data_IF_938734127927
#
_entry.id   IF_938734127927
#
_cell.length_a   1.000
_cell.length_b   1.000
_cell.length_c   1.000
_cell.angle_alpha   90.00
_cell.angle_beta   90.00
_cell.angle_gamma   90.00
#
_symmetry.space_group_name_H-M   'P 1'
#
loop_
_entity.id
_entity.type
_entity.pdbx_description
1 polymer ?
#
# COMPACT_ATOMS: atom_id res chain seq x y z
N UNK A 1 -2.85 40.45 23.69
CA UNK A 1 -2.78 39.33 22.50
C UNK A 1 -2.47 38.34 23.04
N UNK A 2 -3.32 37.34 23.19
CA UNK A 2 -3.60 36.37 23.69
C UNK A 2 -2.61 35.18 22.49
N UNK A 3 -1.22 34.78 23.13
CA UNK A 3 0.19 33.76 23.14
C UNK A 3 -1.02 32.87 21.69
N UNK A 4 -0.07 32.61 20.83
CA UNK A 4 -1.09 31.68 19.72
C UNK A 4 -0.41 30.49 20.57
N UNK A 5 -1.10 29.52 20.90
CA UNK A 5 -0.53 27.82 20.88
C UNK A 5 0.61 27.47 19.96
N UNK A 6 1.36 27.21 20.31
CA UNK A 6 2.80 26.85 19.98
C UNK A 6 2.56 25.28 19.92
N UNK A 7 2.14 24.54 18.30
CA UNK A 7 2.46 22.90 18.35
C UNK A 7 3.39 22.23 18.08
N UNK A 8 4.13 21.21 18.94
CA UNK A 8 5.08 20.48 18.37
C UNK A 8 4.68 19.99 16.99
N UNK A 9 5.75 19.70 15.99
CA UNK A 9 5.96 18.78 14.86
C UNK A 9 5.40 17.63 15.00
N UNK A 10 6.21 17.01 16.11
CA UNK A 10 5.91 15.69 15.86
C UNK A 10 4.51 15.39 16.41
N UNK A 11 3.59 16.25 17.40
CA UNK A 11 2.18 16.04 17.46
C UNK A 11 1.08 15.59 16.34
N UNK A 12 1.52 16.24 15.48
CA UNK A 12 0.60 16.51 13.94
C UNK A 12 0.26 14.91 13.74
N UNK A 13 1.11 14.05 13.29
CA UNK A 13 0.88 12.48 13.14
C UNK A 13 0.21 11.83 13.95
N UNK A 14 0.08 11.61 15.80
CA UNK A 14 -0.80 10.96 15.97
C UNK A 14 -2.26 11.52 16.21
N UNK A 15 -1.87 13.01 15.99
CA UNK A 15 -3.39 13.47 16.32
C UNK A 15 -4.39 13.62 15.20
N UNK A 16 -3.41 13.82 13.68
CA UNK A 16 -4.35 12.99 12.44
C UNK A 16 -4.75 11.70 11.91
N UNK A 17 -3.46 10.76 12.70
CA UNK A 17 -4.22 9.39 12.73
C UNK A 17 -5.42 8.84 13.11
N UNK A 18 -5.66 9.68 14.43
CA UNK A 18 -7.00 9.54 15.58
C UNK A 18 -8.01 10.24 14.99
N UNK A 19 -8.14 11.46 14.57
CA UNK A 19 -9.23 12.41 13.69
C UNK A 19 -9.54 11.11 12.52
N UNK A 20 -8.22 10.54 11.94
CA UNK A 20 -9.01 9.44 10.56
C UNK A 20 -9.38 8.20 10.73
N UNK A 21 -9.17 8.23 12.32
CA UNK A 21 -9.52 6.17 12.63
C UNK A 21 -8.60 5.65 12.27
N UNK A 22 -7.30 5.85 12.23
CA UNK A 22 -6.44 5.08 11.90
C UNK A 22 -5.22 4.83 12.86
N UNK A 23 -4.68 3.56 13.16
CA UNK A 23 -4.23 3.45 14.40
C UNK A 23 -2.49 4.11 14.05
N UNK A 24 -2.35 4.84 15.18
CA UNK A 24 -0.64 5.85 15.56
C UNK A 24 0.31 5.20 15.03
N UNK A 25 1.27 5.82 14.26
CA UNK A 25 2.65 4.92 13.74
C UNK A 25 3.33 4.59 14.81
N UNK A 26 3.62 2.99 14.92
CA UNK A 26 4.55 2.63 16.05
C UNK A 26 5.61 3.04 16.20
N UNK A 27 6.24 3.80 15.66
CA UNK A 27 7.65 4.84 16.11
C UNK A 27 6.96 5.94 16.46
N UNK A 28 5.63 6.65 16.63
CA UNK A 28 5.60 7.73 17.09
C UNK A 28 5.94 8.16 18.69
N UNK A 29 6.15 9.41 18.88
CA UNK A 29 6.52 9.40 20.29
C UNK A 29 5.45 11.22 20.51
N UNK A 30 5.57 11.55 19.82
CA UNK A 30 4.41 12.72 19.75
C UNK A 30 3.23 12.69 20.49
N UNK A 31 2.51 14.10 21.10
CA UNK A 31 1.65 13.59 21.90
C UNK A 31 0.17 14.27 20.92
N UNK A 32 -0.95 14.15 21.31
CA UNK A 32 -2.36 14.26 20.64
C UNK A 32 -2.54 15.66 21.05
N UNK A 33 -2.59 16.98 20.06
CA UNK A 33 -3.63 18.07 19.76
C UNK A 33 -4.99 17.91 20.42
N UNK A 34 -5.03 17.52 22.13
CA UNK A 34 -6.22 17.16 22.70
C UNK A 34 -7.33 18.34 22.69
N UNK A 35 -7.25 19.52 21.59
CA UNK A 35 -8.49 20.54 21.54
C UNK A 35 -8.78 20.29 20.37
N UNK A 36 -8.35 19.86 19.45
CA UNK A 36 -8.73 18.96 18.41
C UNK A 36 -10.02 17.97 18.03
N UNK A 37 -10.09 17.36 19.54
CA UNK A 37 -10.97 16.52 19.81
C UNK A 37 -12.09 16.64 20.37
N UNK A 38 -12.86 17.86 19.79
CA UNK A 38 -14.11 18.52 20.54
C UNK A 38 -15.44 17.79 19.25
N UNK A 39 -16.02 17.03 19.65
CA UNK A 39 -17.21 16.39 19.28
C UNK A 39 -18.14 17.64 18.97
N UNK A 40 -18.92 17.98 18.05
CA UNK A 40 -19.81 18.91 17.63
C UNK A 40 -20.80 18.42 16.66
N UNK A 41 -21.57 17.15 17.49
CA UNK A 41 -22.77 16.38 16.99
C UNK A 41 -24.10 17.41 17.29
N UNK A 42 -24.56 17.21 16.52
CA UNK A 42 -26.15 17.33 16.08
C UNK A 42 -26.88 16.80 17.87
N UNK A 43 -26.06 15.26 17.87
CA UNK A 43 -27.07 13.98 18.74
C UNK A 43 -25.69 14.55 19.53
N UNK A 44 -25.48 15.12 20.76
CA UNK A 44 -24.64 14.83 22.00
C UNK A 44 -25.50 13.62 22.94
N UNK A 45 -24.48 12.61 23.38
CA UNK A 45 -24.73 11.60 24.27
C UNK A 45 -25.19 11.70 25.96
N UNK A 46 -24.58 13.02 26.36
CA UNK A 46 -24.94 13.76 27.61
C UNK A 46 -24.67 15.09 27.73
N UNK A 47 -23.53 16.05 27.44
CA UNK A 47 -23.54 17.38 26.87
C UNK A 47 -22.14 17.56 26.25
N UNK A 48 -22.13 18.63 25.09
CA UNK A 48 -21.01 19.02 24.53
C UNK A 48 -19.62 19.39 24.92
N UNK A 49 -19.63 19.90 26.48
CA UNK A 49 -18.56 19.96 27.06
C UNK A 49 -17.77 18.52 27.56
N UNK A 50 -19.40 17.51 28.05
CA UNK A 50 -18.83 16.10 28.81
C UNK A 50 -18.31 15.37 27.36
N UNK A 51 -18.87 15.73 26.20
CA UNK A 51 -18.67 14.73 24.93
C UNK A 51 -17.23 15.03 24.26
N UNK A 52 -17.16 16.23 24.10
CA UNK A 52 -15.71 16.42 24.36
C UNK A 52 -14.61 16.12 25.51
N UNK A 53 -14.57 16.41 26.72
CA UNK A 53 -13.41 16.19 27.28
C UNK A 53 -13.57 14.51 27.81
N UNK A 54 -14.42 13.96 26.93
CA UNK A 54 -14.30 12.16 26.84
C UNK A 54 -13.57 11.59 25.43
N UNK A 55 -14.24 12.04 24.31
CA UNK A 55 -13.21 11.73 23.53
C UNK A 55 -12.01 12.80 23.27
N UNK A 56 -11.24 13.52 24.32
CA UNK A 56 -10.23 14.19 24.11
C UNK A 56 -9.25 12.99 24.89
N UNK A 57 -9.90 12.52 25.97
CA UNK A 57 -9.68 11.93 27.41
C UNK A 57 -8.96 10.27 26.39
N UNK A 58 -10.10 9.77 25.73
CA UNK A 58 -9.74 8.82 25.12
C UNK A 58 -8.40 8.55 23.79
N UNK A 59 -8.71 9.66 23.23
CA UNK A 59 -7.34 10.06 22.16
C UNK A 59 -6.19 9.66 22.91
N UNK A 60 -5.93 10.70 24.33
CA UNK A 60 -4.51 10.74 25.35
C UNK A 60 -4.34 9.73 25.41
N UNK A 61 -5.77 8.52 26.03
CA UNK A 61 -5.63 7.26 26.15
C UNK A 61 -5.21 6.27 25.18
N UNK A 62 -5.64 6.35 23.73
CA UNK A 62 -4.98 5.59 22.51
C UNK A 62 -3.30 6.18 22.47
N UNK A 63 -2.70 7.55 22.75
CA UNK A 63 -1.65 7.68 22.63
C UNK A 63 -0.72 6.67 23.66
N UNK A 64 -0.99 7.86 24.52
CA UNK A 64 -0.28 6.86 25.81
C UNK A 64 0.06 5.11 26.13
N UNK A 65 -0.86 4.28 25.38
CA UNK A 65 -0.87 2.92 25.36
C UNK A 65 0.44 2.71 23.60
N UNK A 66 -0.05 3.22 22.81
CA UNK A 66 1.04 3.46 21.66
C UNK A 66 2.57 3.41 22.41
N UNK A 67 2.56 4.46 22.87
CA UNK A 67 3.75 4.97 23.14
C UNK A 67 4.43 4.68 24.61
N UNK A 68 4.21 3.65 24.79
CA UNK A 68 4.01 2.51 25.91
C UNK A 68 4.35 1.54 25.25
N UNK A 69 3.64 1.04 24.12
CA UNK A 69 4.63 -0.35 23.45
C UNK A 69 5.38 -0.10 22.71
N UNK A 70 5.81 1.08 21.96
CA UNK A 70 7.17 1.46 21.61
C UNK A 70 8.29 1.28 22.46
N UNK A 71 8.02 2.22 23.81
CA UNK A 71 9.32 2.59 24.61
C UNK A 71 9.64 0.80 25.08
N UNK A 72 8.24 -0.19 25.73
CA UNK A 72 9.07 -1.46 26.24
C UNK A 72 9.21 -2.24 24.91
N UNK A 73 9.49 -2.17 23.51
CA UNK A 73 9.87 -2.62 22.35
C UNK A 73 11.29 -2.39 22.32
N UNK A 74 11.70 -0.67 22.29
CA UNK A 74 12.93 -0.41 22.29
C UNK A 74 14.52 -0.79 23.78
N UNK A 75 13.07 -0.93 25.27
CA UNK A 75 14.04 -1.47 25.98
C UNK A 75 14.19 -2.94 26.11
N UNK A 76 13.43 -3.78 25.02
CA UNK A 76 13.81 -5.03 25.07
C UNK A 76 15.02 -5.46 23.90
N UNK A 77 15.31 -4.13 23.52
CA UNK A 77 15.92 -4.16 22.26
C UNK A 77 17.54 -3.64 22.69
N UNK A 78 17.17 -2.35 23.27
CA UNK A 78 18.41 -1.87 23.87
C UNK A 78 19.54 -1.97 24.99
N UNK A 79 18.19 -1.83 26.34
CA UNK A 79 18.76 -1.99 27.48
C UNK A 79 19.32 -0.59 27.78
N UNK A 80 18.67 0.68 27.08
CA UNK A 80 19.45 1.77 27.14
C UNK A 80 18.49 2.30 28.38
N UNK A 81 17.29 2.31 28.62
CA UNK A 81 16.22 2.78 29.53
C UNK A 81 16.18 2.60 31.16
N UNK A 82 16.58 3.63 31.45
CA UNK A 82 16.60 3.29 33.21
C UNK A 82 15.90 3.03 33.82
N UNK A 83 15.39 1.31 34.41
CA UNK A 83 14.27 0.65 35.56
C UNK A 83 13.83 1.58 35.87
N UNK A 84 14.31 2.61 36.79
CA UNK A 84 13.93 3.83 37.92
C UNK A 84 12.53 4.46 37.09
N UNK A 85 13.50 4.57 35.19
CA UNK A 85 12.04 5.81 34.42
C UNK A 85 11.31 4.67 34.34
N UNK A 86 11.23 3.43 34.01
CA UNK A 86 10.17 2.26 33.39
C UNK A 86 9.03 2.15 34.42
N UNK A 87 9.61 1.63 36.00
CA UNK A 87 8.61 1.89 37.12
C UNK A 87 7.62 3.12 37.06
N UNK A 88 8.59 4.45 37.12
CA UNK A 88 7.54 5.69 37.33
C UNK A 88 6.84 5.75 35.89
N UNK A 89 7.25 5.44 34.67
CA UNK A 89 6.20 5.31 33.61
C UNK A 89 5.11 4.34 34.14
N UNK A 90 4.91 3.07 34.13
CA UNK A 90 4.43 2.17 34.18
C UNK A 90 3.42 2.66 35.53
N UNK A 91 3.85 3.22 36.73
CA UNK A 91 3.28 3.16 37.33
C UNK A 91 1.94 4.79 37.03
N UNK A 92 3.08 5.72 36.49
CA UNK A 92 1.83 6.74 35.51
C UNK A 92 0.66 5.80 34.93
N UNK A 93 1.00 5.10 34.11
CA UNK A 93 0.24 4.59 32.96
C UNK A 93 -1.05 4.07 33.86
N UNK A 94 -0.91 3.08 34.74
CA UNK A 94 -1.39 2.11 35.84
C UNK A 94 -3.05 3.14 35.75
N UNK A 95 -1.99 4.56 37.10
CA UNK A 95 -3.39 5.36 37.54
C UNK A 95 -4.31 6.02 36.66
N UNK A 96 -3.41 6.39 35.58
CA UNK A 96 -4.44 6.81 34.33
C UNK A 96 -5.39 5.80 33.47
N UNK A 97 -4.73 4.21 33.86
CA UNK A 97 -6.03 3.42 33.12
C UNK A 97 -7.19 2.77 34.29
N UNK A 98 -6.58 3.22 35.59
CA UNK A 98 -7.21 3.03 36.59
C UNK A 98 -8.64 4.16 36.61
N UNK A 99 -8.45 5.21 36.33
CA UNK A 99 -8.88 6.52 36.53
C UNK A 99 -9.86 5.91 35.34
N UNK A 100 -9.53 6.31 33.87
CA UNK A 100 -10.21 5.51 32.83
C UNK A 100 -11.06 4.28 32.95
N UNK A 101 -10.83 3.52 33.58
CA UNK A 101 -11.46 2.16 33.50
C UNK A 101 -12.90 2.56 34.80
N UNK A 102 -12.46 3.34 36.12
CA UNK A 102 -13.35 3.76 36.95
C UNK A 102 -15.12 4.64 36.16
N UNK A 103 -14.44 5.64 34.35
CA UNK A 103 -14.92 5.97 34.13
C UNK A 103 -15.72 5.41 33.12
N UNK A 104 -15.01 4.51 32.61
CA UNK A 104 -16.09 3.81 31.89
C UNK A 104 -16.91 3.06 31.72
N UNK A 105 -16.49 2.08 33.32
CA UNK A 105 -17.71 1.40 34.04
C UNK A 105 -19.06 2.24 34.42
N UNK A 106 -18.95 3.33 34.47
CA UNK A 106 -19.99 4.06 34.52
C UNK A 106 -20.90 4.50 33.29
N UNK A 107 -19.90 4.71 32.34
CA UNK A 107 -20.79 4.55 30.65
C UNK A 107 -21.24 3.34 29.88
N UNK A 108 -21.04 2.17 30.54
CA UNK A 108 -21.36 0.93 30.04
C UNK A 108 -22.87 0.33 29.90
N UNK A 109 -23.87 1.39 30.33
CA UNK A 109 -25.13 1.36 30.37
C UNK A 109 -25.30 1.72 29.09
N UNK A 110 -24.80 2.25 28.08
CA UNK A 110 -24.94 2.59 26.49
C UNK A 110 -24.12 1.89 25.52
N UNK A 111 -23.62 0.80 26.32
CA UNK A 111 -22.90 -0.67 25.27
C UNK A 111 -23.78 -0.66 23.86
N UNK A 112 -25.08 -0.97 23.97
CA UNK A 112 -26.09 -1.64 22.68
C UNK A 112 -25.69 -0.39 21.12
N UNK A 113 -25.07 0.86 21.53
CA UNK A 113 -25.50 1.49 20.20
C UNK A 113 -24.06 1.55 19.63
N UNK A 114 -22.60 1.05 20.25
CA UNK A 114 -21.52 0.72 19.65
C UNK A 114 -21.54 -0.57 19.16
N UNK A 115 -22.24 -1.61 19.68
CA UNK A 115 -22.02 -2.87 19.02
C UNK A 115 -23.06 -2.90 17.40
N UNK A 116 -24.46 -2.24 17.51
CA UNK A 116 -24.61 -1.66 16.05
C UNK A 116 -24.09 -1.19 14.76
N UNK A 117 -23.10 -0.07 15.48
CA UNK A 117 -22.15 0.33 13.81
C UNK A 117 -20.92 -0.46 14.17
N UNK A 118 -20.60 -1.39 15.16
CA UNK A 118 -19.70 -2.63 14.34
C UNK A 118 -20.09 -3.63 13.75
N UNK A 119 -20.98 -4.01 13.70
CA UNK A 119 -22.14 -4.87 12.73
C UNK A 119 -22.04 -4.33 11.13
N UNK A 120 -21.97 -2.96 11.07
CA UNK A 120 -22.05 -2.09 9.77
C UNK A 120 -21.00 -1.87 8.88
N UNK A 121 -20.09 -2.07 9.53
CA UNK A 121 -18.48 -2.04 9.01
C UNK A 121 -18.45 -3.06 8.80
N UNK A 122 -18.88 -4.55 9.14
CA UNK A 122 -18.32 -5.66 8.17
C UNK A 122 -18.58 -5.82 6.92
N UNK A 123 -20.38 -5.13 6.67
CA UNK A 123 -20.82 -5.37 5.73
C UNK A 123 -20.21 -4.77 4.80
N UNK A 124 -19.45 -3.51 4.66
CA UNK A 124 -18.80 -2.52 3.43
C UNK A 124 -17.24 -3.29 2.60
N UNK A 125 -16.74 -4.19 3.42
CA UNK A 125 -16.07 -4.87 3.33
C UNK A 125 -16.12 -6.15 1.65
N UNK A 126 -17.00 -6.43 1.50
CA UNK A 126 -17.43 -7.33 0.77
C UNK A 126 -18.12 -6.83 -0.60
N UNK A 127 -18.25 -5.25 -0.40
CA UNK A 127 -18.57 -4.87 -1.93
C UNK A 127 -17.84 -4.36 -2.49
N UNK A 128 -16.13 -4.36 -2.48
CA UNK A 128 -15.30 -4.21 -3.44
C UNK A 128 -14.95 -5.79 -4.33
N UNK A 129 -14.95 -6.47 -3.65
CA UNK A 129 -14.90 -8.23 -3.85
C UNK A 129 -15.45 -8.75 -4.58
N UNK A 130 -17.13 -7.97 -4.66
CA UNK A 130 -18.12 -8.02 -5.57
C UNK A 130 -18.23 -7.46 -6.90
N UNK A 131 -17.77 -6.24 -6.11
CA UNK A 131 -17.55 -5.37 -7.76
C UNK A 131 -16.10 -6.00 -8.94
N UNK A 132 -15.37 -6.42 -8.09
CA UNK A 132 -14.34 -6.79 -8.97
C UNK A 132 -14.78 -7.99 -9.23
N UNK A 133 -15.25 -8.91 -8.60
CA UNK A 133 -15.89 -9.52 -9.69
C UNK A 133 -16.81 -9.84 -10.58
N UNK A 134 -17.57 -8.77 -10.42
CA UNK A 134 -18.51 -8.34 -11.40
C UNK A 134 -18.00 -7.78 -12.53
N UNK A 135 -16.60 -6.68 -12.59
CA UNK A 135 -15.83 -5.98 -13.56
C UNK A 135 -15.48 -7.42 -14.40
N UNK A 136 -14.90 -8.50 -13.45
CA UNK A 136 -14.16 -9.27 -14.27
C UNK A 136 -15.38 -10.26 -15.22
N UNK A 137 -16.50 -10.76 -14.75
CA UNK A 137 -17.59 -10.84 -15.14
C UNK A 137 -17.84 -10.48 -16.66
N UNK A 138 -17.96 -8.55 -16.58
CA UNK A 138 -17.21 -8.09 -18.14
C UNK A 138 -16.96 -8.61 -19.45
N UNK A 139 -17.13 -9.33 -19.65
CA UNK A 139 -17.37 -10.19 -21.14
C UNK A 139 -15.73 -9.45 -21.57
N UNK A 140 -14.62 -9.80 -20.93
CA UNK A 140 -13.26 -9.69 -21.81
C UNK A 140 -13.45 -11.14 -22.67
N UNK A 141 -14.29 -11.07 -24.09
CA UNK A 141 -14.51 -11.77 -24.90
C UNK A 141 -13.30 -12.11 -26.05
N UNK A 142 -12.38 -12.48 -25.34
CA UNK A 142 -11.14 -12.71 -26.47
C UNK A 142 -11.26 -13.46 -26.95
N UNK A 143 -11.91 -14.11 -28.14
CA UNK A 143 -11.89 -14.75 -29.14
C UNK A 143 -10.73 -15.59 -29.42
N UNK A 144 -10.09 -17.03 -28.54
CA UNK A 144 -9.41 -17.69 -28.09
C UNK A 144 -8.71 -18.20 -28.85
N UNK A 145 -7.62 -17.91 -29.72
CA UNK A 145 -6.15 -18.62 -30.17
C UNK A 145 -5.36 -18.42 -29.64
N UNK A 146 -4.70 -17.79 -28.41
CA UNK A 146 -3.24 -17.77 -27.69
C UNK A 146 -3.32 -18.51 -26.56
N UNK A 147 -2.67 -18.68 -25.86
CA UNK A 147 -2.42 -19.83 -24.53
C UNK A 147 -1.86 -18.57 -23.71
N UNK A 148 -1.59 -16.95 -23.92
CA UNK A 148 -1.80 -16.04 -22.98
C UNK A 148 -3.09 -15.24 -22.70
N UNK A 149 -4.43 -16.06 -23.87
CA UNK A 149 -5.50 -15.10 -23.32
C UNK A 149 -5.94 -16.32 -22.74
N UNK A 150 -5.71 -18.08 -22.50
CA UNK A 150 -6.26 -19.09 -21.91
C UNK A 150 -5.72 -18.86 -20.52
N UNK A 151 -4.66 -18.28 -20.15
CA UNK A 151 -3.61 -18.25 -18.91
C UNK A 151 -4.49 -17.05 -18.24
N UNK A 152 -4.51 -16.01 -18.95
CA UNK A 152 -5.50 -14.76 -18.71
C UNK A 152 -6.73 -15.14 -18.30
N UNK A 153 -7.20 -16.06 -19.13
CA UNK A 153 -8.70 -16.39 -18.60
C UNK A 153 -8.54 -17.72 -17.35
N UNK A 154 -8.12 -18.36 -17.69
CA UNK A 154 -8.14 -19.44 -16.27
C UNK A 154 -7.34 -19.29 -14.69
N UNK A 155 -5.98 -18.70 -15.33
CA UNK A 155 -4.60 -18.32 -14.42
C UNK A 155 -5.52 -17.30 -13.59
N UNK A 156 -6.00 -16.01 -13.87
CA UNK A 156 -6.34 -15.08 -13.27
C UNK A 156 -7.90 -15.43 -12.10
N UNK A 157 -8.52 -16.88 -12.43
CA UNK A 157 -9.31 -16.83 -11.60
C UNK A 157 -8.92 -18.18 -10.62
N UNK A 158 -8.01 -18.39 -10.98
CA UNK A 158 -7.37 -19.19 -10.04
C UNK A 158 -6.25 -18.91 -9.06
N UNK A 159 -5.83 -17.69 -9.74
CA UNK A 159 -4.51 -17.11 -8.63
C UNK A 159 -6.02 -15.85 -7.75
N UNK A 160 -6.64 -15.42 -8.32
CA UNK A 160 -8.12 -14.46 -7.73
C UNK A 160 -9.05 -15.46 -6.32
N UNK A 161 -9.20 -16.78 -6.71
CA UNK A 161 -9.38 -17.72 -6.11
C UNK A 161 -8.40 -17.79 -4.37
N UNK A 162 -7.03 -18.33 -5.27
CA UNK A 162 -5.93 -18.47 -4.03
C UNK A 162 -6.36 -16.92 -3.33
N UNK A 163 -6.02 -15.69 -3.60
CA UNK A 163 -5.93 -14.79 -2.91
C UNK A 163 -6.57 -14.44 -2.20
N UNK A 164 -8.04 -14.62 -2.54
CA UNK A 164 -9.72 -14.19 -1.93
C UNK A 164 -9.48 -14.96 -0.99
N UNK A 165 -8.87 -16.40 -0.62
CA UNK A 165 -8.65 -17.81 -0.01
C UNK A 165 -7.82 -16.79 1.01
N UNK A 166 -6.64 -16.35 0.70
CA UNK A 166 -5.87 -15.65 1.53
C UNK A 166 -6.71 -14.91 2.73
N UNK A 167 -6.96 -13.91 2.10
CA UNK A 167 -7.73 -12.77 2.50
C UNK A 167 -8.84 -13.12 3.72
N UNK A 168 -9.44 -14.38 3.06
CA UNK A 168 -10.83 -15.02 3.93
C UNK A 168 -10.05 -15.45 5.15
N UNK A 169 -8.97 -15.66 5.23
CA UNK A 169 -8.18 -16.91 6.32
C UNK A 169 -7.75 -15.92 7.52
N UNK A 170 -7.55 -14.47 6.56
CA UNK A 170 -7.39 -13.20 7.88
C UNK A 170 -8.68 -12.78 8.29
N UNK A 171 -10.28 -13.14 7.76
CA UNK A 171 -11.52 -12.83 8.62
C UNK A 171 -11.51 -13.63 9.70
N UNK A 172 -11.12 -15.04 9.63
CA UNK A 172 -11.43 -15.95 10.44
C UNK A 172 -10.42 -16.06 11.70
N UNK A 173 -11.00 -15.83 13.19
CA UNK A 173 -10.74 -16.18 14.48
C UNK A 173 -9.16 -17.10 14.20
N UNK A 174 -8.10 -16.71 14.77
CA UNK A 174 -6.94 -17.55 14.89
C UNK A 174 -6.98 -18.67 15.24
N UNK A 175 -8.07 -18.86 16.22
CA UNK A 175 -7.92 -20.34 16.76
C UNK A 175 -8.69 -21.71 15.43
N UNK A 176 -9.42 -20.83 15.02
CA UNK A 176 -10.28 -21.63 14.15
C UNK A 176 -9.08 -22.11 13.12
N UNK A 177 -7.71 -20.85 12.37
CA UNK A 177 -6.89 -21.31 11.47
C UNK A 177 -5.72 -22.05 12.42
N UNK A 178 -5.37 -21.59 13.22
CA UNK A 178 -4.65 -22.40 13.79
C UNK A 178 -5.08 -24.25 13.70
N UNK A 179 -6.07 -24.66 13.94
CA UNK A 179 -6.54 -26.20 14.32
C UNK A 179 -6.93 -26.61 12.54
N UNK A 180 -6.81 -25.71 11.47
CA UNK A 180 -7.10 -25.93 10.35
C UNK A 180 -5.59 -26.18 9.43
N UNK A 181 -4.54 -24.89 9.63
CA UNK A 181 -3.35 -24.76 8.74
C UNK A 181 -2.12 -25.12 9.98
N UNK A 182 -2.46 -25.70 11.12
CA UNK A 182 -1.39 -25.96 12.22
C UNK A 182 -0.45 -25.09 12.24
N UNK A 183 -0.40 -23.64 12.18
CA UNK A 183 0.60 -22.99 12.04
C UNK A 183 1.24 -22.93 11.13
N UNK A 184 0.84 -23.03 9.57
CA UNK A 184 1.11 -23.15 8.56
C UNK A 184 0.71 -22.11 7.77
N UNK A 185 0.25 -20.93 7.87
CA UNK A 185 -0.11 -19.91 7.25
C UNK A 185 0.98 -19.37 6.02
N UNK A 186 1.95 -19.19 6.42
CA UNK A 186 3.13 -19.24 5.50
C UNK A 186 3.01 -20.30 4.13
N UNK A 187 2.36 -21.25 4.40
CA UNK A 187 2.33 -22.19 3.36
C UNK A 187 1.49 -21.58 1.64
N UNK A 188 0.56 -20.98 2.12
CA UNK A 188 -0.66 -20.15 1.00
C UNK A 188 -0.04 -19.32 0.70
N UNK A 189 0.56 -18.36 1.17
CA UNK A 189 1.53 -17.20 0.46
C UNK A 189 2.47 -17.89 -0.01
N UNK A 190 3.35 -19.10 0.31
CA UNK A 190 4.32 -19.77 -0.74
C UNK A 190 3.71 -20.45 -2.23
N UNK A 191 2.56 -20.64 -1.84
CA UNK A 191 1.50 -21.46 -2.85
C UNK A 191 0.85 -20.88 -3.88
N UNK A 192 0.67 -19.59 -3.20
CA UNK A 192 0.60 -18.36 -4.21
C UNK A 192 2.05 -17.52 -5.15
N UNK A 193 2.82 -17.56 -4.37
CA UNK A 193 4.06 -16.99 -4.84
C UNK A 193 4.24 -18.49 -6.33
N UNK A 194 4.45 -19.69 -5.70
CA UNK A 194 4.90 -20.65 -6.48
C UNK A 194 3.50 -20.96 -7.91
N UNK A 195 2.61 -20.46 -7.91
CA UNK A 195 1.86 -19.99 -9.35
C UNK A 195 1.99 -19.02 -9.75
N UNK A 196 1.96 -17.72 -8.87
CA UNK A 196 2.39 -16.95 -10.02
C UNK A 196 3.94 -16.66 -11.08
N UNK A 197 4.56 -18.00 -10.44
CA UNK A 197 6.11 -17.85 -10.69
C UNK A 197 5.76 -18.79 -12.35
N UNK A 198 4.63 -19.57 -11.85
CA UNK A 198 4.18 -21.01 -12.90
C UNK A 198 3.95 -20.01 -14.14
N UNK A 199 2.88 -19.32 -13.83
CA UNK A 199 2.29 -18.37 -14.41
C UNK A 199 3.22 -17.90 -15.62
N UNK A 200 4.05 -17.09 -14.94
CA UNK A 200 5.07 -16.29 -15.20
C UNK A 200 5.71 -16.65 -16.13
N UNK A 201 6.48 -17.90 -16.06
CA UNK A 201 7.32 -18.83 -17.33
C UNK A 201 6.35 -19.17 -18.20
N UNK A 202 4.75 -19.36 -17.83
CA UNK A 202 3.65 -20.01 -19.09
C UNK A 202 4.04 -18.58 -19.75
N UNK A 203 3.55 -17.49 -19.28
CA UNK A 203 3.45 -16.39 -20.43
C UNK A 203 4.90 -16.29 -21.04
N UNK A 204 5.80 -16.48 -20.42
CA UNK A 204 7.47 -15.76 -21.01
C UNK A 204 7.78 -16.91 -22.03
N UNK A 205 7.43 -17.81 -21.86
CA UNK A 205 7.46 -19.21 -22.73
C UNK A 205 6.56 -19.77 -24.11
N UNK A 206 5.65 -18.68 -24.26
CA UNK A 206 5.01 -19.03 -25.10
C UNK A 206 4.82 -18.66 -26.25
N UNK A 207 5.57 -17.38 -26.73
CA UNK A 207 6.11 -17.41 -28.15
C UNK A 207 7.26 -18.25 -28.64
N UNK A 208 7.81 -19.00 -27.67
CA UNK A 208 8.74 -20.20 -28.37
C UNK A 208 7.62 -21.20 -28.63
N UNK A 209 6.87 -21.96 -27.68
CA UNK A 209 5.80 -22.85 -27.72
C UNK A 209 4.84 -22.66 -28.71
N UNK A 210 4.61 -21.44 -28.92
CA UNK A 210 3.04 -21.55 -30.27
C UNK A 210 3.52 -21.99 -31.41
N UNK A 211 2.84 -22.64 -31.93
CA UNK A 211 2.86 -23.79 -33.26
C UNK A 211 2.69 -22.37 -34.38
N UNK A 212 1.88 -21.60 -34.36
CA UNK A 212 1.43 -20.80 -35.22
C UNK A 212 1.60 -19.08 -34.56
N UNK A 213 2.67 -18.61 -33.96
CA UNK A 213 2.26 -17.21 -33.46
C UNK A 213 2.29 -16.26 -34.78
N UNK A 214 2.38 -16.59 -35.83
CA UNK A 214 1.94 -15.67 -37.45
C UNK A 214 0.82 -15.31 -37.88
N UNK A 215 -0.05 -16.41 -37.10
CA UNK A 215 -1.49 -15.89 -37.74
C UNK A 215 -2.23 -14.69 -37.07
N UNK A 216 -1.73 -14.49 -35.86
CA UNK A 216 -2.27 -13.78 -35.38
C UNK A 216 -1.76 -12.65 -35.36
N UNK A 217 -2.80 -11.61 -35.37
CA UNK A 217 -2.33 -9.74 -35.78
C UNK A 217 -1.25 -9.59 -34.77
N UNK A 218 0.02 -8.50 -35.05
CA UNK A 218 1.20 -8.57 -33.65
C UNK A 218 0.67 -7.58 -32.68
N UNK A 219 -0.28 -6.56 -32.60
CA UNK A 219 -0.80 -5.85 -32.27
C UNK A 219 -1.99 -6.67 -30.96
N UNK A 220 -2.79 -7.91 -31.22
CA UNK A 220 -3.12 -8.65 -30.02
C UNK A 220 -2.28 -9.15 -29.25
N UNK A 221 -1.45 -9.96 -29.93
CA UNK A 221 -0.28 -10.61 -29.60
C UNK A 221 0.45 -10.12 -28.80
N UNK A 222 1.30 -8.69 -28.69
CA UNK A 222 1.55 -7.86 -27.74
C UNK A 222 0.78 -7.29 -26.62
N UNK A 223 -0.50 -6.87 -26.80
CA UNK A 223 -1.34 -6.76 -25.75
C UNK A 223 -1.75 -7.34 -24.93
N UNK A 224 -1.97 -9.20 -25.02
CA UNK A 224 -2.18 -10.29 -24.51
C UNK A 224 -0.71 -10.42 -23.61
N UNK A 225 0.45 -10.05 -24.37
CA UNK A 225 1.43 -10.38 -23.61
C UNK A 225 2.00 -9.34 -22.44
N UNK A 226 1.44 -8.22 -22.53
CA UNK A 226 2.15 -6.95 -21.52
C UNK A 226 0.91 -7.07 -20.80
N UNK A 227 -0.54 -6.97 -21.10
CA UNK A 227 -1.54 -7.40 -20.00
C UNK A 227 -1.13 -8.86 -19.30
N UNK A 228 -0.89 -9.45 -19.05
CA UNK A 228 -0.90 -11.05 -18.36
C UNK A 228 0.77 -10.79 -17.81
N UNK A 229 1.85 -9.89 -18.60
CA UNK A 229 3.46 -9.75 -17.42
C UNK A 229 2.98 -8.38 -16.32
N UNK A 230 2.16 -7.80 -16.81
CA UNK A 230 1.25 -6.55 -15.74
C UNK A 230 0.30 -7.46 -14.29
N UNK A 231 -0.03 -8.60 -14.97
CA UNK A 231 -1.08 -9.20 -14.10
C UNK A 231 -0.19 -10.06 -13.26
N UNK A 232 0.85 -10.31 -13.54
CA UNK A 232 1.75 -11.34 -12.52
C UNK A 232 2.41 -10.21 -12.02
N UNK A 233 3.03 -9.47 -12.51
CA UNK A 233 3.19 -8.56 -11.30
C UNK A 233 2.66 -8.02 -10.55
N UNK A 234 1.61 -7.61 -10.69
CA UNK A 234 0.78 -7.46 -9.57
C UNK A 234 -0.07 -8.20 -8.43
N UNK A 235 0.47 -9.38 -8.55
CA UNK A 235 0.28 -10.63 -8.00
C UNK A 235 1.54 -10.58 -7.17
N UNK A 236 2.66 -10.57 -7.78
CA UNK A 236 4.36 -10.94 -7.06
C UNK A 236 3.89 -9.75 -5.78
N UNK A 237 3.40 -8.12 -6.26
CA UNK A 237 3.39 -6.99 -5.58
C UNK A 237 2.02 -7.20 -4.31
N UNK A 238 1.03 -8.09 -4.68
CA UNK A 238 0.58 -8.16 -3.49
C UNK A 238 0.63 -9.19 -2.25
N UNK A 239 1.88 -10.00 -2.69
CA UNK A 239 2.38 -10.84 -2.43
C UNK A 239 3.43 -10.08 -1.48
N UNK A 240 4.24 -9.59 -2.03
CA UNK A 240 5.14 -8.72 -1.36
C UNK A 240 5.01 -7.69 -0.20
N UNK A 241 3.83 -6.92 -0.65
CA UNK A 241 3.48 -5.59 -0.06
C UNK A 241 3.26 -6.34 1.29
N UNK A 242 2.65 -7.42 2.28
CA UNK A 242 1.92 -7.81 3.19
C UNK A 242 -0.14 -7.82 3.23
N UNK A 243 -0.39 -7.96 4.42
CA UNK A 243 -1.34 -7.85 4.27
C UNK A 243 -1.73 -6.29 4.61
N UNK A 244 -1.54 -5.90 5.46
CA UNK A 244 -1.43 -4.34 5.91
C UNK A 244 -1.26 -3.21 4.63
N UNK A 245 -0.63 -3.19 3.34
CA UNK A 245 -0.50 -2.70 2.48
C UNK A 245 -1.02 -3.16 1.11
N UNK A 246 -1.95 -4.20 1.06
CA UNK A 246 -2.21 -4.81 -0.07
C UNK A 246 -3.65 -3.92 -0.57
N UNK A 247 -4.11 -3.57 0.57
CA UNK A 247 -5.56 -2.64 -0.37
C UNK A 247 -4.73 -1.26 -1.04
N UNK A 248 -3.57 -0.69 -0.62
CA UNK A 248 -2.87 0.53 -1.14
C UNK A 248 -2.62 -0.46 -2.78
N UNK A 249 -1.79 -1.39 -3.02
CA UNK A 249 -1.67 -2.12 -4.32
C UNK A 249 -2.99 -2.35 -4.87
N UNK A 250 -3.69 -2.71 -4.65
CA UNK A 250 -5.23 -2.84 -4.75
C UNK A 250 -6.14 -1.67 -5.58
N UNK A 251 -5.67 -0.64 -4.42
CA UNK A 251 -6.16 0.98 -5.12
C UNK A 251 -5.08 1.62 -6.33
N UNK A 252 -3.95 1.03 -6.04
CA UNK A 252 -3.06 1.57 -7.35
C UNK A 252 -3.59 0.73 -8.64
N UNK A 253 -4.32 -0.57 -8.53
CA UNK A 253 -4.28 -1.56 -9.88
C UNK A 253 -5.69 -1.24 -10.52
N UNK A 254 -6.82 -0.26 -9.24
CA UNK A 254 -7.66 0.75 -9.83
C UNK A 254 -7.73 1.59 -10.58
N UNK A 255 -6.52 2.58 -9.75
CA UNK A 255 -6.07 3.97 -10.08
C UNK A 255 -5.95 3.52 -11.89
N UNK A 256 -4.90 2.77 -11.88
CA UNK A 256 -4.59 2.50 -13.56
C UNK A 256 -6.04 1.98 -14.24
N UNK A 257 -6.74 1.38 -13.65
CA UNK A 257 -8.20 0.96 -14.80
C UNK A 257 -8.75 2.34 -15.03
N UNK A 258 -9.06 2.87 -14.25
CA UNK A 258 -9.56 4.07 -14.08
C UNK A 258 -8.99 4.76 -15.70
N UNK A 259 -7.57 5.19 -15.37
CA UNK A 259 -7.01 5.94 -16.29
C UNK A 259 -6.61 5.44 -17.69
N UNK A 260 -6.52 4.21 -17.79
CA UNK A 260 -7.00 3.72 -19.08
C UNK A 260 -8.57 3.65 -19.37
N UNK A 261 -9.38 3.54 -18.57
CA UNK A 261 -10.74 4.04 -19.51
C UNK A 261 -11.14 5.12 -19.97
N UNK A 262 -10.38 6.48 -19.09
CA UNK A 262 -10.43 7.60 -19.11
C UNK A 262 -9.32 7.80 -20.29
N UNK A 263 -7.85 7.01 -21.10
CA UNK A 263 -8.04 7.21 -22.33
C UNK A 263 -8.71 6.63 -23.64
N UNK A 264 -9.30 5.72 -23.14
CA UNK A 264 -10.16 4.85 -24.11
C UNK A 264 -11.23 5.76 -24.36
N UNK A 265 -11.82 6.54 -23.61
CA UNK A 265 -13.01 7.27 -23.94
C UNK A 265 -12.85 8.97 -24.24
N UNK A 266 -11.62 9.12 -24.30
CA UNK A 266 -11.16 10.32 -24.54
C UNK A 266 -10.19 10.21 -26.55
N UNK A 267 -10.19 9.02 -26.79
CA UNK A 267 -9.68 8.66 -28.10
C UNK A 267 -10.24 8.50 -29.16
N UNK A 268 -10.00 10.17 -29.87
CA UNK A 268 -11.00 10.46 -31.07
C UNK A 268 -10.44 9.76 -32.11
N UNK A 269 -9.30 8.76 -32.01
CA UNK A 269 -8.11 8.41 -33.22
C UNK A 269 -7.67 9.12 -34.30
N UNK A 270 -7.45 10.50 -34.09
CA UNK A 270 -6.62 12.14 -34.64
C UNK A 270 -5.51 12.52 -33.97
N UNK A 271 -5.64 12.40 -32.57
CA UNK A 271 -4.01 12.92 -32.38
C UNK A 271 -3.30 11.94 -30.90
N UNK A 272 -2.39 11.71 -30.73
CA UNK A 272 -1.62 10.90 -29.86
C UNK A 272 -0.68 11.70 -28.87
N UNK A 273 -1.61 12.09 -28.42
CA UNK A 273 -0.96 12.98 -26.87
C UNK A 273 -0.29 11.69 -25.83
N UNK A 274 0.86 11.10 -26.78
CA UNK A 274 1.59 9.76 -25.36
C UNK A 274 2.55 10.76 -24.29
N UNK A 275 2.73 11.61 -24.63
CA UNK A 275 3.92 12.50 -23.70
C UNK A 275 2.75 12.60 -22.44
N UNK A 276 1.28 13.34 -22.78
CA UNK A 276 0.71 13.69 -21.30
C UNK A 276 0.35 12.19 -20.45
N UNK A 277 0.66 11.09 -21.58
CA UNK A 277 -0.30 10.20 -20.57
C UNK A 277 1.32 9.31 -20.05
N UNK A 278 2.79 9.57 -20.21
CA UNK A 278 3.99 9.31 -20.15
C UNK A 278 4.32 10.34 -18.76
N UNK A 279 3.65 11.47 -19.03
CA UNK A 279 4.26 12.40 -17.95
C UNK A 279 2.46 11.98 -16.32
N UNK A 280 1.52 11.66 -16.93
CA UNK A 280 0.20 11.34 -15.97
C UNK A 280 0.88 9.95 -15.21
N UNK A 281 1.36 9.16 -15.85
CA UNK A 281 1.44 7.42 -15.23
C UNK A 281 3.10 8.05 -14.33
N UNK A 282 4.16 9.03 -14.95
CA UNK A 282 5.36 9.13 -13.92
C UNK A 282 5.19 9.63 -12.85
N UNK A 283 3.52 10.76 -12.45
CA UNK A 283 3.15 11.29 -11.58
C UNK A 283 2.22 10.00 -10.70
N UNK A 284 1.29 8.85 -11.44
CA UNK A 284 1.23 8.52 -10.54
C UNK A 284 2.05 7.00 -9.97
N UNK A 285 2.78 7.20 -10.57
CA UNK A 285 4.63 6.23 -10.00
C UNK A 285 4.63 7.14 -8.56
N UNK A 286 4.98 7.99 -8.97
CA UNK A 286 5.07 8.69 -7.93
C UNK A 286 4.25 9.12 -6.72
N UNK A 287 3.13 8.99 -6.75
CA UNK A 287 1.76 9.01 -5.96
C UNK A 287 2.02 7.88 -5.01
N UNK A 288 1.78 6.80 -5.82
CA UNK A 288 1.54 5.18 -4.81
C UNK A 288 2.72 4.68 -4.60
N UNK A 289 4.02 5.41 -4.82
CA UNK A 289 5.35 4.95 -3.92
C UNK A 289 5.20 5.98 -2.39
N UNK A 290 4.23 7.17 -2.46
CA UNK A 290 4.40 7.37 -1.10
C UNK A 290 2.71 6.74 -0.83
N UNK A 291 1.97 6.30 -1.14
CA UNK A 291 0.80 5.57 -0.85
C UNK A 291 0.67 4.16 -0.56
N UNK A 292 1.56 3.43 -1.14
CA UNK A 292 2.34 2.42 -0.31
C UNK A 292 3.25 2.48 0.75
N UNK A 293 2.82 3.63 1.43
CA UNK A 293 4.28 3.76 2.68
C UNK A 293 5.31 3.84 2.37
N UNK A 294 5.96 3.88 1.41
CA UNK A 294 7.76 3.51 1.12
C UNK A 294 7.99 5.38 1.07
N UNK A 295 9.19 5.44 2.04
CA UNK A 295 9.87 7.04 1.67
C UNK A 295 11.32 6.78 1.43
N UNK A 296 11.42 7.77 0.81
CA UNK A 296 12.35 7.45 0.11
C UNK A 296 14.34 7.83 1.21
N UNK A 297 14.31 6.68 1.92
CA UNK A 297 14.98 6.99 3.46
C UNK A 297 15.75 5.35 3.45
N UNK A 298 16.50 4.94 3.34
CA UNK A 298 17.11 3.97 3.66
C UNK A 298 16.60 2.73 5.27
N UNK A 299 16.48 3.69 6.47
CA UNK A 299 15.52 2.76 7.26
C UNK A 299 13.95 2.78 7.02
N UNK A 300 13.70 3.60 6.22
CA UNK A 300 11.76 2.89 5.87
C UNK A 300 12.22 2.16 5.07
N UNK A 301 13.20 1.01 4.51
CA UNK A 301 13.29 0.04 3.78
C UNK A 301 12.15 -0.90 4.47
N UNK A 302 11.12 -1.58 3.58
CA UNK A 302 10.14 -2.64 3.91
C UNK A 302 11.38 -3.67 3.95
N UNK A 303 11.74 -4.27 4.49
CA UNK A 303 12.80 -5.76 4.62
C UNK A 303 11.72 -6.73 5.19
N UNK A 304 10.63 -7.01 4.89
CA UNK A 304 9.86 -8.03 5.17
C UNK A 304 9.78 -9.00 4.29
N UNK A 305 10.11 -7.83 3.00
CA UNK A 305 9.64 -8.58 1.80
C UNK A 305 10.89 -10.04 1.28
N UNK A 306 12.42 -9.49 1.89
CA UNK A 306 13.07 -10.36 1.73
C UNK A 306 13.05 -11.72 2.38
N UNK A 307 12.11 -11.79 3.51
CA UNK A 307 11.87 -12.97 4.35
C UNK A 307 10.67 -13.55 3.81
N UNK A 308 9.84 -13.71 2.94
CA UNK A 308 8.88 -14.34 2.28
C UNK A 308 9.02 -15.78 1.96
N UNK A 309 10.22 -15.92 1.30
CA UNK A 309 10.78 -17.29 0.35
C UNK A 309 11.63 -17.95 1.26
N UNK A 310 12.12 -17.57 2.35
CA UNK A 310 13.67 -17.72 3.38
C UNK A 310 12.77 -18.43 4.23
N UNK A 311 12.94 -19.79 4.49
CA UNK A 311 12.69 -20.24 5.49
C UNK A 311 14.15 -21.46 5.80
N UNK A 312 14.08 -21.90 7.38
CA UNK A 312 15.80 -22.26 8.03
C UNK A 312 16.49 -22.96 7.13
N UNK A 313 16.84 -23.47 5.83
CA UNK A 313 17.17 -24.34 5.10
C UNK A 313 17.62 -24.05 3.78
N UNK A 314 16.76 -22.93 3.59
CA UNK A 314 17.51 -22.34 1.52
C UNK A 314 17.35 -20.81 1.82
N UNK A 315 18.72 -20.50 2.19
CA UNK A 315 18.85 -18.94 2.17
C UNK A 315 19.66 -18.41 0.30
N UNK A 316 18.59 -17.70 -0.36
CA UNK A 316 19.07 -17.12 -1.28
C UNK A 316 19.45 -15.54 -1.21
N UNK A 317 20.26 -14.80 -0.79
CA UNK A 317 20.54 -13.66 -0.69
C UNK A 317 19.85 -12.50 -2.16
N UNK A 318 20.09 -13.22 -2.66
CA UNK A 318 19.52 -12.81 -4.23
C UNK A 318 18.13 -12.57 -4.69
N UNK A 319 17.59 -13.58 -4.45
CA UNK A 319 16.18 -13.71 -4.27
C UNK A 319 15.58 -12.40 -3.76
N UNK A 320 16.17 -12.89 -2.45
CA UNK A 320 15.89 -11.63 -1.01
C UNK A 320 15.99 -9.99 -1.52
N UNK A 321 17.31 -10.20 -1.99
CA UNK A 321 17.43 -8.90 -2.79
C UNK A 321 16.73 -8.56 -3.42
N UNK A 322 16.19 -9.03 -4.26
CA UNK A 322 15.23 -9.14 -5.76
C UNK A 322 13.76 -8.87 -5.06
N UNK A 323 12.96 -9.39 -4.41
CA UNK A 323 11.86 -9.10 -3.59
C UNK A 323 12.15 -7.86 -3.09
N UNK A 324 13.05 -7.43 -2.13
CA UNK A 324 13.16 -5.94 -1.54
C UNK A 324 12.90 -4.70 -2.74
N UNK A 325 13.61 -5.40 -3.55
CA UNK A 325 13.90 -3.93 -4.63
C UNK A 325 12.40 -4.04 -5.41
N UNK A 326 12.11 -4.92 -5.82
CA UNK A 326 10.07 -5.39 -6.32
C UNK A 326 9.43 -4.74 -5.30
N UNK A 327 9.43 -4.72 -4.04
CA UNK A 327 8.48 -3.99 -3.44
C UNK A 327 9.03 -2.87 -3.35
N UNK A 328 9.90 -2.08 -3.10
CA UNK A 328 10.61 -0.40 -2.88
C UNK A 328 10.23 0.07 -4.30
N UNK A 329 10.44 -0.37 -5.16
CA UNK A 329 10.33 -0.01 -6.57
C UNK A 329 8.72 -0.47 -7.58
N UNK A 330 8.13 -1.12 -6.74
CA UNK A 330 6.82 -1.83 -6.97
C UNK A 330 5.88 -0.66 -8.13
N UNK A 331 5.78 0.48 -7.67
CA UNK A 331 5.01 1.23 -8.27
C UNK A 331 5.26 1.89 -9.63
N UNK A 332 7.16 2.16 -9.22
CA UNK A 332 7.00 2.64 -10.77
C UNK A 332 7.66 1.80 -11.66
N UNK A 333 7.91 -0.05 -11.33
CA UNK A 333 7.63 -1.01 -12.35
C UNK A 333 6.68 -1.05 -13.04
N UNK A 334 5.57 -1.02 -12.14
CA UNK A 334 4.31 -1.33 -12.44
C UNK A 334 3.56 -0.44 -13.55
N UNK A 335 4.10 0.84 -12.97
CA UNK A 335 3.59 2.32 -14.21
C UNK A 335 4.22 1.87 -15.46
N UNK A 336 5.31 2.05 -15.25
CA UNK A 336 6.68 1.53 -16.84
C UNK A 336 5.87 0.37 -17.84
N UNK A 337 5.49 -0.65 -17.07
CA UNK A 337 4.92 -1.98 -17.45
C UNK A 337 3.59 -1.52 -18.44
N UNK A 338 2.56 -0.91 -17.45
CA UNK A 338 1.41 -0.61 -18.12
C UNK A 338 1.42 0.60 -19.37
N UNK A 339 2.67 1.80 -19.18
CA UNK A 339 2.57 2.38 -20.64
C UNK A 339 3.17 1.78 -21.84
N UNK A 340 3.75 0.44 -21.46
CA UNK A 340 3.89 -0.48 -23.09
C UNK A 340 2.45 -1.02 -23.13
N UNK A 341 1.69 -1.47 -22.25
CA UNK A 341 -0.18 -1.56 -22.63
C UNK A 341 -0.86 -0.29 -23.08
N UNK A 342 -0.29 0.52 -22.59
CA UNK A 342 -1.17 2.00 -23.30
C UNK A 342 -0.69 2.11 -24.89
N UNK A 343 0.54 2.16 -24.63
CA UNK A 343 0.61 2.44 -26.38
C UNK A 343 0.24 1.39 -27.39
N UNK A 344 0.32 0.08 -27.08
CA UNK A 344 -0.35 -0.89 -27.65
C UNK A 344 -1.92 -0.71 -28.03
N UNK A 345 -2.80 -0.23 -26.96
CA UNK A 345 -3.88 0.08 -27.33
C UNK A 345 -4.22 1.57 -28.30
N UNK A 346 -3.07 2.49 -28.25
CA UNK A 346 -3.24 3.95 -28.78
C UNK A 346 -2.81 3.59 -30.23
N UNK A 347 -1.47 2.89 -30.87
CA UNK A 347 -0.71 2.96 -31.85
C UNK A 347 -1.80 2.36 -32.76
N UNK A 348 -2.53 2.76 -33.92
CA UNK A 348 -2.80 2.10 -35.45
C UNK A 348 -1.62 1.13 -36.47
N UNK A 349 -0.69 1.88 -35.90
CA UNK A 349 0.46 1.40 -36.85
C UNK A 349 1.57 0.00 -36.48
N UNK A 350 2.39 -0.48 -37.06
CA UNK A 350 3.22 -2.09 -36.39
C UNK A 350 4.05 -1.60 -34.90
N UNK A 351 3.54 -1.66 -34.20
CA UNK A 351 4.47 -2.04 -33.19
C UNK A 351 6.05 -2.41 -33.15
N UNK A 352 6.80 -1.39 -32.87
CA UNK A 352 8.19 -2.11 -32.84
C UNK A 352 8.83 -1.87 -31.42
N UNK A 353 10.21 -2.63 -31.50
CA UNK A 353 10.80 -2.93 -30.20
C UNK A 353 11.47 -1.08 -30.27
N UNK A 354 11.78 -0.64 -30.98
CA UNK A 354 12.34 1.12 -31.09
C UNK A 354 11.11 1.75 -30.20
N UNK A 355 9.83 1.94 -30.55
CA UNK A 355 8.92 2.57 -30.32
C UNK A 355 8.80 2.30 -28.58
N UNK A 356 8.32 0.89 -28.29
CA UNK A 356 8.70 1.02 -26.78
C UNK A 356 10.07 0.94 -25.94
N UNK A 357 11.20 1.00 -26.54
CA UNK A 357 11.70 1.76 -26.03
C UNK A 357 12.31 2.97 -25.86
N UNK A 358 12.00 3.70 -27.10
CA UNK A 358 11.81 5.67 -27.17
C UNK A 358 11.02 5.93 -25.86
N UNK A 359 9.41 5.42 -25.71
CA UNK A 359 8.47 5.46 -24.35
C UNK A 359 8.96 5.21 -23.39
N UNK A 360 10.00 4.47 -22.72
CA UNK A 360 10.44 4.05 -22.17
C UNK A 360 11.92 5.05 -21.02
N UNK A 361 12.44 5.60 -22.38
CA UNK A 361 13.40 6.33 -22.38
C UNK A 361 12.82 7.44 -22.04
N UNK A 362 11.85 8.26 -22.89
CA UNK A 362 10.64 9.19 -22.17
C UNK A 362 10.49 9.12 -20.43
N UNK A 363 9.71 7.87 -20.47
CA UNK A 363 9.30 7.34 -18.86
C UNK A 363 10.40 7.81 -18.14
N UNK A 364 11.88 7.81 -18.34
CA UNK A 364 12.89 7.56 -17.58
C UNK A 364 13.19 9.25 -17.70
N UNK A 365 13.34 10.26 -18.60
CA UNK A 365 13.43 11.25 -19.10
C UNK A 365 12.77 11.86 -17.88
N UNK A 366 11.36 11.92 -17.59
CA UNK A 366 10.17 12.32 -16.24
C UNK A 366 11.40 12.46 -14.94
N UNK A 367 11.84 11.33 -14.76
CA UNK A 367 12.60 10.95 -13.24
C UNK A 367 13.57 11.80 -13.77
N UNK A 368 14.37 11.59 -14.78
CA UNK A 368 15.94 12.30 -14.47
C UNK A 368 16.02 14.11 -15.04
N UNK A 369 14.82 14.46 -15.20
CA UNK A 369 14.83 16.22 -15.08
C UNK A 369 13.81 16.50 -13.35
N UNK A 370 13.86 15.94 -12.56
CA UNK A 370 13.16 15.72 -11.66
C UNK A 370 14.57 15.49 -10.45
N UNK A 371 15.64 14.68 -10.86
CA UNK A 371 16.77 14.36 -9.92
C UNK A 371 17.69 15.49 -10.00
N UNK A 372 18.12 16.07 -11.60
CA UNK A 372 18.90 16.91 -12.06
C UNK A 372 18.17 18.08 -11.61
N UNK A 373 16.57 18.49 -11.15
CA UNK A 373 16.28 19.92 -10.35
C UNK A 373 16.64 19.38 -8.64
N UNK A 374 16.30 18.30 -8.30
CA UNK A 374 16.87 18.46 -6.82
C UNK A 374 18.58 18.56 -6.15
N UNK A 375 19.30 17.89 -7.74
CA UNK A 375 20.97 18.06 -7.64
C UNK A 375 20.82 19.78 -7.97
N UNK A 376 20.32 20.94 -8.47
CA UNK A 376 20.15 22.18 -8.38
C UNK A 376 20.13 22.75 -7.41
N UNK A 377 18.98 22.15 -6.74
CA UNK A 377 18.07 22.94 -5.81
C UNK A 377 19.13 22.56 -4.59
N UNK A 378 19.62 21.45 -4.41
CA UNK A 378 20.85 20.88 -3.22
C UNK A 378 22.16 22.04 -3.54
N UNK A 379 22.86 21.77 -4.64
CA UNK A 379 23.63 23.19 -4.96
C UNK A 379 23.68 24.64 -4.36
N UNK A 380 22.21 25.20 -4.38
CA UNK A 380 22.01 26.06 -4.33
C UNK A 380 21.61 26.36 -3.00
N UNK A 381 20.94 25.43 -1.90
CA UNK A 381 21.03 25.55 -0.51
C UNK A 381 21.90 25.39 0.30
N UNK A 382 23.19 24.56 -0.50
CA UNK A 382 24.13 23.97 0.47
C UNK A 382 25.10 25.37 0.37
N UNK A 383 24.96 26.47 -0.51
CA UNK A 383 25.64 27.96 0.30
C UNK A 383 24.68 28.71 0.75
N UNK A 384 23.16 28.76 1.25
CA UNK A 384 22.88 29.00 2.57
C UNK A 384 23.16 28.27 3.77
N UNK A 385 22.71 26.97 3.84
CA UNK A 385 23.02 26.13 5.12
C UNK A 385 24.63 26.12 5.52
N UNK A 386 25.45 26.44 4.84
CA UNK A 386 27.27 26.77 5.29
C UNK A 386 26.98 27.85 5.72
N UNK A 387 26.48 28.90 5.37
CA UNK A 387 26.22 30.25 5.92
C UNK A 387 25.49 30.60 7.14
N UNK A 388 25.06 29.59 7.59
CA UNK A 388 24.00 29.24 8.45
C UNK A 388 24.74 29.01 9.71
N UNK A 389 25.69 28.41 9.60
CA UNK A 389 26.64 27.21 10.51
C UNK A 389 27.89 28.78 10.82
N UNK A 390 28.35 29.30 9.56
CA UNK A 390 29.29 30.81 9.55
C UNK A 390 28.70 31.72 10.47
N UNK A 391 27.27 31.82 10.51
CA UNK A 391 27.45 33.10 11.60
C UNK A 391 26.62 32.93 13.06
N UNK A 392 26.93 31.52 13.17
CA UNK A 392 26.15 30.86 14.72
C UNK A 392 27.61 30.31 15.58
N UNK A 393 29.11 30.44 14.55
CA UNK A 393 30.04 30.55 15.35
C UNK A 393 31.27 31.97 15.73
#
# INVERSE_FOLDING_TARGET
MSEIPTVAQVDIVPTLSLLLGLPIPFSNLGKIITPLFVLNFKETCFDEITDSAIASALAGAENAFQVQKYLHAINEISNELSDSFMIKMEKRLKDATHMWKRITNNITENRNILSSISESYKTSEIIPALLFLGIMSYKYCIKSQTVSAVCVKYGIFFVCIMTSLRWWLNIVPSNIVDRILKGNEVILTRAALLTSIILFIGVVLFPILSERPWEVPSKEIYSSSFTSVLFILLQILFLVAGDALSPAVMLMSFSLLLFVILIQLSFDGTESHLWTDTIILSLLARHWFYATAHQPTFTSIQWDAAFLLNHKEIHSYTLSGALVVINTFSSFIFHALALSSILIMRDSFYITSHSILRLHMKYLLCFGVKLLGTVIASFILRRHLMFLVIILL
#
